data_IF_333780788601
#
_entry.id   IF_333780788601
#
_cell.length_a   1.000
_cell.length_b   1.000
_cell.length_c   1.000
_cell.angle_alpha   90.00
_cell.angle_beta   90.00
_cell.angle_gamma   90.00
#
_symmetry.space_group_name_H-M   'P 1'
#
loop_
_entity.id
_entity.type
_entity.pdbx_description
1 polymer ?
#
# COMPACT_ATOMS: atom_id res chain seq x y z
N UNK A 1 13.00 -44.36 22.36
CA UNK A 1 13.17 -43.55 22.04
C UNK A 1 12.43 -42.10 21.69
N UNK A 2 12.16 -41.26 22.32
CA UNK A 2 11.26 -40.26 21.80
C UNK A 2 12.60 -39.54 20.87
N UNK A 3 11.77 -39.37 19.56
CA UNK A 3 12.70 -38.67 18.45
C UNK A 3 12.91 -37.13 19.08
N UNK A 4 14.34 -36.79 18.23
CA UNK A 4 14.12 -35.75 18.41
C UNK A 4 12.94 -34.58 18.26
N UNK A 5 12.65 -33.75 19.52
CA UNK A 5 11.13 -32.81 19.37
C UNK A 5 12.10 -31.53 18.32
N UNK A 6 11.49 -31.66 16.97
CA UNK A 6 12.04 -30.67 15.89
C UNK A 6 12.18 -29.29 16.65
N UNK A 7 13.28 -28.61 16.56
CA UNK A 7 13.09 -27.35 16.82
C UNK A 7 12.16 -26.39 16.75
N UNK A 8 11.48 -25.64 17.94
CA UNK A 8 10.65 -24.73 17.93
C UNK A 8 11.44 -23.70 16.94
N UNK A 9 10.95 -23.21 16.50
CA UNK A 9 11.50 -21.92 15.44
C UNK A 9 10.74 -20.68 15.20
N UNK A 10 9.69 -20.57 16.74
CA UNK A 10 9.12 -19.30 16.60
C UNK A 10 9.57 -17.99 17.26
N UNK A 11 9.78 -17.20 15.49
CA UNK A 11 10.64 -16.13 16.08
C UNK A 11 9.79 -15.18 17.44
N UNK A 12 8.53 -15.54 17.96
CA UNK A 12 7.69 -15.48 18.80
C UNK A 12 8.30 -15.45 20.28
N UNK A 13 9.53 -16.55 20.22
CA UNK A 13 10.04 -16.65 21.43
C UNK A 13 11.08 -15.50 21.66
N UNK A 14 11.80 -14.89 20.59
CA UNK A 14 12.68 -13.51 21.14
C UNK A 14 12.13 -12.45 21.95
N UNK A 15 12.55 -12.02 22.45
CA UNK A 15 10.88 -11.05 23.23
C UNK A 15 11.20 -9.80 22.97
N UNK A 16 12.26 -9.51 21.90
CA UNK A 16 12.24 -7.63 21.64
C UNK A 16 11.95 -7.96 20.22
N UNK A 17 11.41 -9.25 19.31
CA UNK A 17 10.89 -9.34 18.57
C UNK A 17 9.74 -9.24 18.43
N UNK A 18 8.81 -10.40 19.49
CA UNK A 18 7.51 -10.17 20.08
C UNK A 18 7.31 -8.46 20.20
N UNK A 19 7.80 -7.84 21.06
CA UNK A 19 7.45 -6.41 21.54
C UNK A 19 7.51 -5.89 20.01
N UNK A 20 8.44 -5.73 19.06
CA UNK A 20 8.63 -4.73 18.28
C UNK A 20 7.47 -5.17 16.94
N UNK A 21 7.22 -6.35 16.96
CA UNK A 21 6.15 -7.03 15.96
C UNK A 21 4.86 -6.34 16.47
N UNK A 22 4.27 -6.53 17.73
CA UNK A 22 3.40 -6.03 18.18
C UNK A 22 3.30 -4.89 18.15
N UNK A 23 4.03 -4.07 18.68
CA UNK A 23 3.38 -2.60 18.31
C UNK A 23 3.90 -1.96 17.13
N UNK A 24 4.52 -2.59 16.14
CA UNK A 24 4.21 -2.25 14.52
C UNK A 24 3.00 -2.74 14.36
N UNK A 25 2.51 -3.98 14.40
CA UNK A 25 0.73 -4.12 14.02
C UNK A 25 -0.16 -3.64 14.84
N UNK A 26 0.15 -2.93 16.07
CA UNK A 26 -0.73 -2.33 16.31
C UNK A 26 -0.73 -0.54 15.45
N UNK A 27 0.49 -0.45 15.38
CA UNK A 27 0.24 1.25 14.76
C UNK A 27 -0.22 0.84 13.46
N UNK A 28 0.29 0.10 12.45
CA UNK A 28 -0.30 -0.65 11.05
C UNK A 28 -2.10 -0.78 11.14
N UNK A 29 -2.63 -1.01 12.74
CA UNK A 29 -4.07 -1.42 12.35
C UNK A 29 -4.76 0.59 12.91
N UNK A 30 -4.04 1.00 13.56
CA UNK A 30 -3.93 2.48 13.67
C UNK A 30 -4.20 3.42 12.28
N UNK A 31 -2.90 3.29 11.53
CA UNK A 31 -3.34 4.09 10.42
C UNK A 31 -4.17 4.10 9.64
N UNK A 32 -4.86 2.43 9.71
CA UNK A 32 -5.98 1.93 8.89
C UNK A 32 -7.33 2.85 9.27
N UNK A 33 -7.27 3.50 10.29
CA UNK A 33 -8.33 4.43 11.67
C UNK A 33 -8.31 5.72 10.81
N UNK A 34 -7.16 6.11 10.82
CA UNK A 34 -6.83 7.54 10.37
C UNK A 34 -7.28 7.91 8.61
N UNK A 35 -6.83 6.71 7.97
CA UNK A 35 -7.14 6.77 6.30
C UNK A 35 -8.15 6.86 6.53
N UNK A 36 -9.12 5.89 6.90
CA UNK A 36 -10.80 6.19 6.73
C UNK A 36 -11.33 7.48 7.15
N UNK A 37 -10.81 7.86 8.70
CA UNK A 37 -11.72 8.82 9.03
C UNK A 37 -11.11 10.22 8.39
N UNK A 38 -9.91 9.99 7.98
CA UNK A 38 -9.46 11.60 6.99
C UNK A 38 -10.83 11.51 5.71
N UNK A 39 -10.31 10.55 4.70
CA UNK A 39 -11.27 10.14 3.64
C UNK A 39 -12.84 10.46 3.55
N UNK A 40 -13.12 10.18 4.83
CA UNK A 40 -14.79 10.41 5.17
C UNK A 40 -15.02 11.74 5.81
N UNK A 41 -14.18 12.75 6.62
CA UNK A 41 -14.19 13.66 7.07
C UNK A 41 -14.13 14.58 6.50
N UNK A 42 -13.15 15.00 5.14
CA UNK A 42 -12.63 15.48 4.57
C UNK A 42 -13.98 15.85 3.06
N UNK A 43 -14.62 14.25 3.11
CA UNK A 43 -16.08 14.74 2.03
C UNK A 43 -16.98 15.15 3.09
N UNK A 44 -17.55 14.89 4.43
CA UNK A 44 -18.31 15.95 5.40
C UNK A 44 -18.36 16.77 5.11
N UNK A 45 -16.83 17.78 5.54
CA UNK A 45 -16.66 18.69 5.31
C UNK A 45 -17.06 19.58 4.48
N UNK A 46 -16.68 19.13 2.96
CA UNK A 46 -17.04 19.97 1.53
C UNK A 46 -17.42 19.32 0.48
N UNK A 47 -17.90 18.09 0.88
CA UNK A 47 -19.03 17.64 -0.39
C UNK A 47 -18.47 17.65 -1.78
N UNK A 48 -17.32 17.55 -1.67
CA UNK A 48 -16.42 17.86 -2.89
C UNK A 48 -15.53 16.78 -3.19
N UNK A 49 -15.96 15.32 -4.43
CA UNK A 49 -14.87 14.94 -4.90
C UNK A 49 -13.19 15.29 -4.77
N UNK A 50 -13.21 16.11 -5.42
CA UNK A 50 -11.77 16.97 -5.64
C UNK A 50 -11.00 17.27 -4.38
N UNK A 51 -11.98 17.48 -3.29
CA UNK A 51 -11.27 17.37 -1.86
C UNK A 51 -10.67 16.36 -1.63
N UNK A 52 -11.34 15.24 -1.82
CA UNK A 52 -10.95 13.69 -1.63
C UNK A 52 -9.61 13.51 -2.49
N UNK A 53 -9.52 13.33 -4.01
CA UNK A 53 -8.80 13.65 -4.67
C UNK A 53 -7.30 14.34 -3.90
N UNK A 54 -7.34 15.64 -3.82
CA UNK A 54 -6.16 16.30 -3.14
C UNK A 54 -5.69 15.85 -1.99
N UNK A 55 -6.17 14.58 -1.10
CA UNK A 55 -5.33 14.02 -0.44
C UNK A 55 -4.50 13.15 -0.85
N UNK A 56 -4.92 12.75 -1.73
CA UNK A 56 -3.90 11.77 -2.86
C UNK A 56 -2.22 12.08 -3.25
N UNK A 57 -2.70 13.96 -3.65
CA UNK A 57 -1.58 15.03 -3.77
C UNK A 57 -0.63 14.99 -2.87
N UNK A 58 -1.33 15.69 -1.63
CA UNK A 58 -0.92 15.71 -0.44
C UNK A 58 -0.47 14.70 0.58
N UNK A 59 -0.28 12.91 0.02
CA UNK A 59 0.56 12.13 0.27
C UNK A 59 1.36 12.13 -0.63
N UNK A 60 1.34 12.19 -2.14
CA UNK A 60 2.45 12.26 -3.15
C UNK A 60 3.55 12.78 -2.96
N UNK A 61 3.21 14.17 -2.69
CA UNK A 61 4.69 15.01 -2.54
C UNK A 61 5.86 14.84 -1.56
N UNK A 62 5.38 14.56 -0.36
CA UNK A 62 6.25 14.05 1.06
C UNK A 62 7.24 12.68 0.36
N UNK A 63 5.97 11.61 -0.24
CA UNK A 63 6.71 10.52 -0.70
C UNK A 63 7.63 10.41 -1.98
N UNK A 64 7.05 11.15 -2.55
CA UNK A 64 8.14 11.53 -3.95
C UNK A 64 9.71 12.14 -3.84
N UNK A 65 9.22 12.98 -3.34
CA UNK A 65 10.16 14.34 -2.60
C UNK A 65 11.12 13.42 -1.80
N UNK A 66 10.98 12.70 -0.83
CA UNK A 66 11.75 11.96 0.08
C UNK A 66 12.30 10.63 -0.76
N UNK A 67 11.87 10.07 -1.68
CA UNK A 67 12.50 9.40 -1.98
C UNK A 67 13.72 9.91 -3.25
N UNK A 68 13.75 11.37 -3.26
CA UNK A 68 15.17 11.66 -4.61
C UNK A 68 16.04 12.06 -3.46
N UNK A 69 15.53 12.57 -1.91
CA UNK A 69 16.18 13.32 -0.73
C UNK A 69 16.78 12.59 0.13
N UNK A 70 15.92 11.55 0.84
CA UNK A 70 15.66 10.45 1.83
C UNK A 70 16.92 9.20 2.26
N UNK A 71 17.79 9.07 1.09
CA UNK A 71 19.12 8.65 1.35
C UNK A 71 19.86 9.28 2.29
N UNK A 72 20.21 10.38 1.82
CA UNK A 72 20.95 11.64 2.76
C UNK A 72 20.62 11.44 4.30
N UNK A 73 19.43 11.70 4.34
CA UNK A 73 18.85 11.30 5.78
C UNK A 73 18.78 10.47 6.56
N UNK A 74 18.82 9.36 6.12
CA UNK A 74 18.40 7.91 6.74
C UNK A 74 19.98 7.19 7.04
N UNK A 75 21.57 7.75 6.19
CA UNK A 75 22.36 7.44 6.27
C UNK A 75 23.27 8.37 7.76
N UNK A 76 22.71 9.45 8.29
CA UNK A 76 22.88 9.81 8.96
C UNK A 76 22.69 9.95 10.11
N UNK A 77 21.76 9.09 10.94
CA UNK A 77 20.86 8.47 11.62
C UNK A 77 21.11 7.35 12.22
N UNK A 78 20.99 7.38 13.69
CA UNK A 78 20.55 6.06 14.29
C UNK A 78 19.50 5.67 13.84
N UNK A 79 19.29 4.25 13.19
CA UNK A 79 17.78 3.97 12.88
C UNK A 79 16.72 3.59 14.23
N UNK A 80 17.38 3.29 15.43
CA UNK A 80 16.45 3.23 16.04
C UNK A 80 15.92 4.70 17.06
N UNK A 81 16.83 5.74 16.88
CA UNK A 81 16.51 7.61 16.82
C UNK A 81 15.51 7.94 15.79
N UNK A 82 16.05 7.56 14.80
CA UNK A 82 15.20 7.93 13.73
C UNK A 82 13.87 7.65 13.74
N UNK A 83 13.29 6.22 14.02
CA UNK A 83 12.36 5.78 14.14
C UNK A 83 11.47 6.38 15.71
N UNK A 84 12.32 6.62 16.80
CA UNK A 84 11.12 7.28 17.73
C UNK A 84 11.39 8.63 17.35
N UNK A 85 11.99 9.35 16.47
CA UNK A 85 11.47 10.89 16.33
C UNK A 85 10.53 10.49 15.34
N UNK A 86 10.41 9.83 14.29
CA UNK A 86 9.19 9.75 13.61
C UNK A 86 8.14 9.44 14.16
N UNK A 87 7.72 8.58 15.31
CA UNK A 87 6.79 8.21 16.18
C UNK A 87 6.60 9.13 16.96
N UNK A 88 7.38 9.87 17.37
CA UNK A 88 6.84 10.96 18.39
C UNK A 88 6.40 12.08 17.35
N UNK A 89 6.29 12.02 16.16
CA UNK A 89 5.87 13.28 14.94
C UNK A 89 4.32 12.88 14.64
N UNK A 90 4.45 11.28 14.32
CA UNK A 90 3.03 10.34 13.67
C UNK A 90 2.30 10.53 15.33
N UNK A 91 2.81 10.42 17.08
CA UNK A 91 1.72 10.95 17.55
C UNK A 91 1.70 12.23 17.55
N UNK A 92 2.37 12.81 17.44
CA UNK A 92 1.66 14.24 17.58
C UNK A 92 0.82 14.90 16.77
N UNK A 93 0.89 14.44 15.17
CA UNK A 93 0.30 14.69 14.14
C UNK A 93 -1.24 13.62 14.29
N UNK A 94 -1.69 12.78 14.65
CA UNK A 94 -2.42 12.09 15.02
C UNK A 94 -3.47 12.97 16.29
N UNK A 95 -2.47 13.27 17.73
CA UNK A 95 -2.95 13.72 18.44
C UNK A 95 -3.94 15.14 18.18
N UNK A 96 -3.08 15.76 17.77
CA UNK A 96 -4.02 16.96 16.82
C UNK A 96 -5.00 17.18 16.56
N UNK A 97 -4.70 15.79 15.35
CA UNK A 97 -6.25 15.98 14.46
C UNK A 97 -7.35 15.12 15.74
N UNK A 98 -6.80 14.24 16.51
CA UNK A 98 -7.77 13.57 17.60
C UNK A 98 -8.61 15.00 18.47
N UNK A 99 -7.41 15.92 18.84
CA UNK A 99 -8.26 17.30 19.65
C UNK A 99 -9.02 18.02 18.71
N UNK A 100 -8.30 18.44 17.61
CA UNK A 100 -9.26 19.31 16.60
C UNK A 100 -10.23 18.72 16.23
N UNK A 101 -10.71 17.59 16.13
CA UNK A 101 -11.92 16.71 15.67
C UNK A 101 -12.62 16.91 16.86
N UNK A 102 -12.30 16.77 17.84
CA UNK A 102 -13.35 16.75 18.93
C UNK A 102 -14.00 18.03 19.58
N UNK A 103 -12.90 18.88 18.90
CA UNK A 103 -13.14 20.25 19.28
C UNK A 103 -14.33 20.96 18.32
N UNK A 104 -14.17 20.47 17.14
CA UNK A 104 -15.50 21.19 15.88
C UNK A 104 -14.26 21.59 14.90
N UNK A 105 -13.01 22.02 15.16
CA UNK A 105 -12.09 22.77 14.34
C UNK A 105 -11.43 22.38 13.14
N UNK A 106 -11.60 20.76 13.08
CA UNK A 106 -11.24 20.53 11.81
C UNK A 106 -11.47 21.34 10.50
N UNK A 107 -10.69 21.37 9.36
CA UNK A 107 -10.90 22.34 8.70
C UNK A 107 -10.15 21.31 7.13
N UNK A 108 -10.55 21.39 6.12
CA UNK A 108 -9.50 20.72 4.89
C UNK A 108 -7.81 20.75 4.88
N UNK A 109 -7.86 21.89 5.26
CA UNK A 109 -6.28 22.40 5.30
C UNK A 109 -5.84 21.70 6.31
N UNK A 110 -6.18 21.34 7.67
CA UNK A 110 -5.36 20.88 8.68
C UNK A 110 -5.57 19.46 8.21
N UNK A 111 -6.36 18.68 7.55
CA UNK A 111 -6.29 17.11 7.10
C UNK A 111 -5.25 17.24 5.71
N UNK A 112 -4.97 18.28 4.79
CA UNK A 112 -3.92 18.11 3.93
C UNK A 112 -2.45 18.11 5.08
N UNK A 113 -2.36 19.09 5.41
CA UNK A 113 -1.04 19.19 6.12
C UNK A 113 -0.60 18.36 7.22
N UNK A 114 -2.05 17.50 7.84
CA UNK A 114 -1.42 16.27 8.65
C UNK A 114 -1.09 15.25 7.64
N UNK A 115 -1.97 15.20 6.22
CA UNK A 115 -1.75 13.71 5.67
C UNK A 115 -0.37 14.04 4.85
N UNK A 116 0.71 15.49 4.81
CA UNK A 116 1.57 15.37 4.02
C UNK A 116 2.39 14.82 5.40
N UNK A 117 2.35 15.14 6.79
CA UNK A 117 3.52 15.31 7.85
C UNK A 117 3.26 13.48 8.13
N UNK A 118 2.24 12.93 7.96
CA UNK A 118 1.77 11.57 8.13
C UNK A 118 2.80 10.96 7.20
N UNK A 119 2.30 10.78 5.71
CA UNK A 119 3.48 11.00 4.51
C UNK A 119 4.58 11.12 4.33
N UNK A 120 5.38 12.17 5.43
CA UNK A 120 6.76 12.33 5.62
C UNK A 120 7.31 12.10 6.27
N UNK A 121 6.66 11.30 7.61
CA UNK A 121 7.40 10.50 8.80
C UNK A 121 6.90 9.14 8.51
N UNK A 122 6.13 8.48 7.74
CA UNK A 122 5.79 7.13 7.09
C UNK A 122 6.87 7.10 6.76
N UNK A 123 7.10 7.93 5.42
CA UNK A 123 8.49 7.45 4.38
C UNK A 123 9.64 7.30 5.14
N UNK A 124 9.72 8.27 6.57
CA UNK A 124 11.12 8.00 6.92
C UNK A 124 11.64 6.83 7.69
N UNK A 125 10.20 6.45 7.92
CA UNK A 125 10.35 5.40 9.10
C UNK A 125 10.73 3.84 8.35
N UNK A 126 9.89 3.63 7.15
CA UNK A 126 9.81 2.65 6.93
C UNK A 126 10.86 1.82 6.02
N UNK A 127 12.14 2.66 6.00
CA UNK A 127 13.52 1.60 5.59
C UNK A 127 14.28 1.16 7.03
N UNK A 128 13.97 1.80 8.35
CA UNK A 128 14.61 1.77 9.41
C UNK A 128 13.92 0.50 10.17
N UNK A 129 12.44 0.74 9.53
CA UNK A 129 11.48 -0.46 10.27
C UNK A 129 11.85 -1.89 9.23
N UNK A 130 12.16 -1.92 8.17
CA UNK A 130 12.26 -3.21 7.57
C UNK A 130 14.16 -3.38 7.83
N UNK A 131 14.88 -2.42 8.37
CA UNK A 131 16.31 -3.34 8.52
C UNK A 131 16.89 -3.63 9.96
N UNK A 132 15.24 -3.20 10.91
CA UNK A 132 15.71 -3.84 12.28
C UNK A 132 15.58 -5.17 12.42
N UNK A 133 14.80 -5.70 11.18
CA UNK A 133 14.08 -7.05 12.15
C UNK A 133 14.88 -7.99 11.91
N UNK A 134 16.21 -8.10 11.02
CA UNK A 134 17.37 -9.20 11.14
C UNK A 134 18.11 -8.87 12.14
N UNK A 135 17.76 -7.87 12.63
CA UNK A 135 18.98 -7.60 14.34
C UNK A 135 17.94 -7.76 15.23
N UNK A 136 16.94 -8.24 15.31
CA UNK A 136 15.63 -8.90 16.15
C UNK A 136 15.67 -10.48 16.81
N UNK A 137 16.36 -11.70 15.22
CA UNK A 137 16.31 -12.54 15.42
C UNK A 137 17.23 -13.04 14.95
N UNK A 138 17.44 -14.95 15.35
CA UNK A 138 18.88 -15.54 14.77
C UNK A 138 18.87 -15.46 13.59
N UNK A 139 20.09 -15.60 12.52
CA UNK A 139 19.91 -15.80 11.10
C UNK A 139 18.98 -16.89 10.32
N UNK A 140 18.85 -18.12 11.63
CA UNK A 140 18.30 -19.38 11.28
C UNK A 140 16.47 -18.98 11.31
N UNK A 141 16.09 -17.94 12.25
CA UNK A 141 14.41 -17.86 11.99
C UNK A 141 14.61 -16.72 11.63
N UNK A 142 15.30 -16.23 10.34
CA UNK A 142 14.98 -14.79 9.58
C UNK A 142 13.61 -15.41 8.72
N UNK A 143 13.80 -16.28 7.97
CA UNK A 143 12.70 -16.27 6.90
C UNK A 143 11.25 -16.70 7.38
N UNK A 144 11.22 -17.05 8.79
CA UNK A 144 10.14 -17.37 9.88
C UNK A 144 9.91 -15.69 10.15
N UNK A 145 10.41 -15.06 10.41
CA UNK A 145 10.15 -13.80 10.68
C UNK A 145 9.86 -12.62 9.61
N UNK A 146 10.51 -12.97 8.64
CA UNK A 146 9.79 -12.51 7.14
C UNK A 146 9.05 -13.00 6.79
N UNK A 147 8.15 -14.17 6.71
CA UNK A 147 6.70 -14.65 6.66
C UNK A 147 5.90 -13.46 7.36
N UNK A 148 5.80 -13.58 8.83
CA UNK A 148 5.51 -12.78 9.73
C UNK A 148 5.01 -11.45 9.49
N UNK A 149 6.07 -10.84 8.83
CA UNK A 149 6.15 -9.37 7.90
C UNK A 149 4.58 -9.51 6.90
N UNK A 150 4.23 -10.47 6.17
CA UNK A 150 3.31 -10.66 5.69
C UNK A 150 2.13 -10.44 6.39
N UNK A 151 2.03 -11.28 7.33
CA UNK A 151 0.48 -11.17 8.59
C UNK A 151 0.74 -9.62 8.89
N UNK A 152 1.97 -8.86 9.47
CA UNK A 152 1.90 -7.71 10.05
C UNK A 152 1.24 -6.47 8.72
N UNK A 153 1.35 -6.97 7.45
CA UNK A 153 1.26 -6.42 6.60
C UNK A 153 -0.80 -6.27 6.00
N UNK A 154 -0.76 -7.83 5.82
CA UNK A 154 -2.36 -8.16 5.44
C UNK A 154 -3.13 -7.93 5.96
N UNK A 155 -3.01 -8.11 7.46
CA UNK A 155 -3.93 -8.38 8.41
C UNK A 155 -4.79 -6.70 9.02
N UNK A 156 -3.69 -5.47 9.30
CA UNK A 156 -4.27 -4.49 9.13
C UNK A 156 -5.03 -3.84 8.11
N UNK A 157 -4.80 -4.54 6.96
CA UNK A 157 -5.48 -4.04 5.61
C UNK A 157 -7.05 -3.83 5.61
N UNK A 158 -6.84 -5.67 6.25
CA UNK A 158 -8.48 -6.31 5.88
C UNK A 158 -9.04 -5.50 6.99
N UNK A 159 -8.74 -6.26 8.15
CA UNK A 159 -9.31 -5.63 9.21
C UNK A 159 -9.57 -4.13 9.82
N UNK A 160 -8.54 -3.54 9.50
CA UNK A 160 -8.38 -2.54 9.83
C UNK A 160 -9.49 -0.93 9.72
N UNK A 161 -9.84 -1.13 8.12
CA UNK A 161 -10.82 -0.62 7.42
C UNK A 161 -12.38 -0.42 8.16
N UNK A 162 -12.31 -2.19 8.17
CA UNK A 162 -13.97 -2.74 8.77
C UNK A 162 -14.17 -1.98 10.38
N UNK A 163 -12.59 -2.19 11.18
CA UNK A 163 -13.02 -1.70 12.44
C UNK A 163 -13.31 -0.26 12.84
N UNK A 164 -12.31 0.62 11.96
CA UNK A 164 -11.96 1.45 11.98
C UNK A 164 -13.73 2.07 10.98
N UNK A 165 -14.50 1.67 10.28
CA UNK A 165 -15.81 1.81 10.12
C UNK A 165 -16.51 1.99 11.09
N UNK A 166 -16.81 0.88 11.73
CA UNK A 166 -17.42 0.39 13.16
C UNK A 166 -17.11 1.51 14.04
N UNK A 167 -16.10 2.30 14.60
CA UNK A 167 -15.63 3.29 15.17
C UNK A 167 -16.00 5.23 15.08
N UNK A 168 -15.73 4.89 13.60
CA UNK A 168 -16.31 6.10 12.54
C UNK A 168 -17.73 6.22 12.95
N UNK A 169 -18.67 4.93 12.77
CA UNK A 169 -19.90 5.01 13.26
C UNK A 169 -20.97 5.48 14.41
N UNK A 170 -20.13 4.94 15.27
CA UNK A 170 -20.44 4.86 16.30
C UNK A 170 -19.88 6.77 17.41
N UNK A 171 -18.61 6.89 17.15
CA UNK A 171 -18.00 7.85 17.98
C UNK A 171 -17.32 9.02 16.85
N UNK A 172 -17.32 9.08 15.96
CA UNK A 172 -16.86 9.66 14.82
C UNK A 172 -15.56 9.77 14.23
N UNK A 173 -15.07 10.92 13.76
CA UNK A 173 -13.34 10.65 12.80
C UNK A 173 -12.26 10.80 14.31
N UNK A 174 -12.47 11.76 15.17
CA UNK A 174 -12.14 11.77 16.65
C UNK A 174 -11.63 10.60 17.29
N UNK A 175 -12.32 9.80 17.12
CA UNK A 175 -11.97 8.45 18.25
C UNK A 175 -11.00 8.04 17.15
N UNK A 176 -11.14 7.66 15.72
CA UNK A 176 -10.63 7.02 15.02
C UNK A 176 -9.00 7.54 14.95
N UNK A 177 -8.93 8.99 14.84
CA UNK A 177 -7.60 9.55 15.47
C UNK A 177 -6.99 9.56 16.81
N UNK A 178 -7.75 9.49 17.78
CA UNK A 178 -7.48 8.91 18.97
C UNK A 178 -7.00 7.39 19.31
N UNK A 179 -7.13 6.36 18.78
CA UNK A 179 -6.65 5.01 18.45
C UNK A 179 -5.90 5.07 18.04
N UNK A 180 -5.32 5.90 16.64
CA UNK A 180 -4.17 5.96 16.05
C UNK A 180 -2.79 6.43 16.89
N UNK A 181 -3.19 7.17 17.38
CA UNK A 181 -2.48 8.31 18.48
C UNK A 181 -1.95 6.88 19.51
N UNK A 182 -3.03 6.57 19.69
CA UNK A 182 -2.58 5.59 21.07
C UNK A 182 -1.69 3.89 20.46
N UNK A 183 -1.98 4.03 18.66
CA UNK A 183 -1.15 2.73 18.63
C UNK A 183 0.13 3.23 18.50
N UNK A 184 0.67 4.51 17.77
CA UNK A 184 2.24 4.95 17.74
C UNK A 184 2.71 4.98 19.49
N UNK A 185 1.90 5.45 20.72
CA UNK A 185 2.31 5.22 21.78
C UNK A 185 2.82 3.87 22.33
N UNK A 186 2.31 2.74 21.85
CA UNK A 186 2.00 1.41 21.56
C UNK A 186 3.84 1.18 21.05
N UNK A 187 3.54 1.68 20.12
CA UNK A 187 5.30 1.67 19.23
C UNK A 187 6.13 1.76 19.94
N UNK A 188 6.21 3.52 20.33
CA UNK A 188 6.65 3.83 21.39
C UNK A 188 7.55 2.98 22.19
N UNK A 189 6.58 2.90 22.86
CA UNK A 189 7.02 2.05 24.20
C UNK A 189 7.41 0.55 23.61
N UNK A 190 7.25 -0.28 22.77
CA UNK A 190 8.10 -0.99 21.94
C UNK A 190 9.52 -1.47 21.98
N UNK A 191 9.48 0.44 21.49
CA UNK A 191 10.97 0.77 20.79
C UNK A 191 11.85 0.83 22.12
N UNK A 192 11.05 1.72 23.05
CA UNK A 192 11.97 2.03 24.24
C UNK A 192 11.93 0.71 25.24
N UNK A 193 11.50 -0.49 24.93
CA UNK A 193 11.41 -1.95 25.51
C UNK A 193 12.49 -2.61 25.18
N UNK A 194 13.02 -2.35 23.50
CA UNK A 194 13.94 -2.98 23.27
C UNK A 194 15.09 -2.99 23.85
N UNK A 195 15.49 -4.44 23.94
CA UNK A 195 17.36 -4.37 24.76
C UNK A 195 18.27 -4.82 23.64
N UNK A 196 18.08 -5.21 22.59
CA UNK A 196 18.88 -5.28 21.40
C UNK A 196 19.61 -4.25 20.94
N UNK A 197 21.24 -4.19 20.62
CA UNK A 197 21.80 -2.98 20.31
C UNK A 197 21.64 -3.38 18.88
N UNK A 198 20.98 -2.29 18.15
CA UNK A 198 20.60 -1.96 16.62
C UNK A 198 22.01 -1.40 16.02
N UNK A 199 22.52 -1.95 15.45
CA UNK A 199 23.86 -1.88 14.48
C UNK A 199 23.39 -0.03 14.19
N UNK A 200 24.45 1.42 14.35
CA UNK A 200 24.53 2.27 14.00
C UNK A 200 24.60 2.29 12.44
N UNK A 201 24.07 2.98 11.63
CA UNK A 201 23.83 2.97 10.19
C UNK A 201 25.25 2.03 9.47
N UNK A 202 24.93 0.67 8.60
CA UNK A 202 24.80 0.63 7.14
C UNK A 202 24.53 1.34 6.27
N UNK A 203 25.68 2.28 6.02
CA UNK A 203 25.09 3.44 4.93
C UNK A 203 23.94 3.15 3.41
N UNK A 204 22.48 3.31 3.30
CA UNK A 204 22.22 2.88 2.02
C UNK A 204 22.88 3.35 1.21
N UNK A 205 23.80 2.97 0.20
CA UNK A 205 23.91 3.21 -0.98
C UNK A 205 23.05 4.51 -1.77
N UNK A 206 24.06 5.66 -1.30
CA UNK A 206 22.78 7.10 -1.95
C UNK A 206 22.25 6.53 -3.32
N UNK A 207 21.29 6.10 -3.41
CA UNK A 207 20.58 6.48 -5.10
C UNK A 207 21.12 7.80 -5.88
N UNK A 208 22.18 7.71 -6.18
CA UNK A 208 22.55 8.82 -6.94
C UNK A 208 21.79 8.67 -8.14
N UNK A 209 21.83 9.78 -8.88
CA UNK A 209 21.37 10.56 -10.46
C UNK A 209 21.69 9.56 -11.28
N UNK A 210 23.31 9.12 -11.51
CA UNK A 210 23.31 8.61 -12.27
C UNK A 210 23.04 6.83 -12.06
N UNK A 211 22.62 6.54 -11.08
CA UNK A 211 21.95 5.35 -11.25
C UNK A 211 20.55 5.18 -11.34
N UNK A 212 19.59 5.96 -11.08
CA UNK A 212 18.68 6.59 -11.59
C UNK A 212 18.88 6.29 -12.72
N UNK A 213 19.33 6.90 -13.50
CA UNK A 213 19.54 7.54 -15.15
C UNK A 213 19.98 5.79 -15.53
N UNK A 214 20.73 5.32 -15.15
CA UNK A 214 21.07 3.46 -15.47
C UNK A 214 20.00 2.74 -15.36
N UNK A 215 19.20 2.43 -14.15
CA UNK A 215 17.80 1.56 -14.01
C UNK A 215 16.69 2.42 -15.11
N UNK A 216 16.65 3.68 -15.38
CA UNK A 216 15.74 4.20 -16.47
C UNK A 216 16.27 3.96 -17.98
N UNK A 217 17.50 4.13 -18.41
CA UNK A 217 17.66 3.29 -19.47
C UNK A 217 17.48 1.93 -19.58
N UNK A 218 17.77 1.24 -18.45
CA UNK A 218 17.64 0.07 -18.70
C UNK A 218 16.29 -0.82 -18.88
N UNK A 219 15.14 0.00 -18.03
CA UNK A 219 13.58 -0.33 -18.77
C UNK A 219 13.42 0.71 -19.37
N UNK A 220 13.97 1.58 -20.35
CA UNK A 220 13.76 1.93 -21.37
C UNK A 220 13.88 0.87 -22.75
N UNK A 221 15.37 0.65 -22.45
CA UNK A 221 15.42 -0.61 -23.48
C UNK A 221 15.17 -1.68 -23.43
N UNK A 222 14.41 -2.22 -22.18
CA UNK A 222 14.04 -3.46 -22.06
C UNK A 222 12.77 -3.85 -23.05
N UNK A 223 12.60 -4.56 -23.52
CA UNK A 223 11.01 -4.46 -24.16
C UNK A 223 9.75 -5.51 -23.46
N UNK A 224 10.03 -5.67 -22.23
CA UNK A 224 8.83 -6.36 -21.36
C UNK A 224 8.71 -5.57 -19.94
N UNK A 225 9.51 -4.73 -19.51
CA UNK A 225 9.28 -4.53 -18.08
C UNK A 225 9.20 -3.11 -18.30
N UNK A 226 9.19 -2.15 -19.06
CA UNK A 226 8.52 -0.99 -19.50
C UNK A 226 7.17 -0.82 -19.76
N UNK A 227 6.85 -1.91 -20.59
CA UNK A 227 5.04 -2.41 -21.25
C UNK A 227 4.68 -2.80 -19.87
N UNK A 228 4.73 -3.59 -18.66
CA UNK A 228 4.73 -4.16 -17.47
C UNK A 228 4.79 -2.80 -16.48
N UNK A 229 5.11 -1.98 -16.38
CA UNK A 229 5.27 -0.87 -15.78
C UNK A 229 4.07 -0.08 -16.43
N UNK A 230 3.70 0.34 -17.71
CA UNK A 230 3.95 1.34 -18.04
C UNK A 230 1.77 0.55 -17.82
N UNK A 231 1.50 -0.50 -17.80
CA UNK A 231 0.41 -1.33 -17.49
C UNK A 231 0.09 -1.10 -16.17
N UNK A 232 0.47 -1.74 -15.35
CA UNK A 232 0.70 -1.13 -13.88
C UNK A 232 0.51 0.10 -13.59
N UNK A 233 1.21 1.12 -14.17
CA UNK A 233 0.85 2.41 -13.65
C UNK A 233 -0.94 2.87 -14.43
N UNK A 234 -1.15 2.27 -15.55
CA UNK A 234 -2.21 2.50 -16.09
C UNK A 234 -3.35 2.15 -15.34
N UNK A 235 -3.31 1.00 -15.01
CA UNK A 235 -4.20 0.40 -14.06
C UNK A 235 -4.30 0.97 -12.90
N UNK A 236 -3.16 1.69 -12.39
CA UNK A 236 -3.43 2.30 -10.52
C UNK A 236 -3.57 3.61 -10.79
N UNK A 237 -3.66 4.47 -11.96
CA UNK A 237 -3.82 5.30 -12.57
C UNK A 237 -5.30 6.01 -12.48
N UNK A 238 -5.95 5.05 -13.78
CA UNK A 238 -7.09 5.12 -13.72
C UNK A 238 -8.01 4.64 -12.94
N UNK A 239 -7.92 3.15 -12.87
CA UNK A 239 -8.75 1.89 -12.41
C UNK A 239 -8.74 2.72 -10.91
N UNK A 240 -8.37 3.78 -10.60
CA UNK A 240 -8.41 3.77 -8.73
C UNK A 240 -9.53 4.42 -8.21
N UNK A 241 -10.57 3.75 -8.21
CA UNK A 241 -11.61 4.04 -7.31
C UNK A 241 -11.45 4.28 -5.99
N UNK A 242 -10.44 4.21 -5.30
CA UNK A 242 -10.50 4.36 -3.91
C UNK A 242 -10.81 5.54 -2.64
N UNK A 243 -10.29 6.35 -3.99
CA UNK A 243 -10.85 7.61 -3.31
C UNK A 243 -12.44 8.10 -3.66
N UNK A 244 -13.14 7.19 -4.49
CA UNK A 244 -14.69 7.11 -4.34
C UNK A 244 -15.42 7.38 -3.38
N UNK A 245 -15.13 5.95 -2.21
CA UNK A 245 -15.65 5.17 -1.32
C UNK A 245 -16.27 5.72 -0.53
N UNK A 246 -15.73 6.93 -0.45
CA UNK A 246 -16.59 7.85 0.98
C UNK A 246 -18.10 8.25 -0.04
N UNK A 247 -18.13 8.78 -1.12
CA UNK A 247 -19.32 9.20 -1.98
C UNK A 247 -19.94 8.29 -2.58
N UNK A 248 -19.37 7.06 -2.67
CA UNK A 248 -20.57 5.36 -2.97
C UNK A 248 -20.94 5.66 -1.53
N UNK A 249 -20.42 5.31 -0.37
CA UNK A 249 -20.88 4.35 0.82
C UNK A 249 -21.81 5.92 1.48
N UNK A 250 -21.98 6.90 1.17
CA UNK A 250 -22.73 8.08 1.73
C UNK A 250 -23.83 8.63 1.17
N UNK A 251 -23.81 8.59 -0.41
CA UNK A 251 -24.66 8.85 -1.40
C UNK A 251 -25.30 8.08 -2.34
N UNK A 252 -24.47 7.11 -2.67
CA UNK A 252 -24.82 6.06 -3.59
C UNK A 252 -25.48 5.03 -2.78
N UNK A 253 -24.72 4.08 -2.27
CA UNK A 253 -25.05 2.90 -1.56
C UNK A 253 -25.71 3.37 -0.17
N UNK A 254 -25.92 4.85 0.56
CA UNK A 254 -26.09 5.27 1.79
C UNK A 254 -25.84 4.33 2.73
N UNK A 255 -24.82 3.18 2.45
CA UNK A 255 -24.30 2.36 4.06
C UNK A 255 -23.79 3.06 5.05
N UNK A 256 -23.27 4.49 4.98
CA UNK A 256 -22.79 5.13 6.07
C UNK A 256 -20.97 4.65 6.22
N UNK A 257 -20.49 5.03 7.48
CA UNK A 257 -19.22 4.68 7.80
C UNK A 257 -19.11 3.22 8.13
N UNK A 258 -19.83 2.22 8.77
CA UNK A 258 -19.74 0.98 8.81
C UNK A 258 -19.43 0.74 7.04
N UNK A 259 -20.40 0.38 6.32
CA UNK A 259 -20.40 0.22 5.11
C UNK A 259 -18.97 0.73 3.99
N UNK A 260 -18.05 2.03 4.48
CA UNK A 260 -17.00 2.51 3.96
C UNK A 260 -15.85 1.45 4.58
N UNK A 261 -15.72 1.56 5.50
CA UNK A 261 -15.00 0.38 6.12
C UNK A 261 -14.82 -0.71 5.31
N UNK A 262 -16.07 -1.53 4.90
CA UNK A 262 -16.33 -2.71 4.73
C UNK A 262 -16.21 -2.87 2.97
N UNK A 263 -16.09 -1.48 2.09
CA UNK A 263 -15.83 -0.94 1.03
C UNK A 263 -14.26 -1.33 1.01
N UNK A 264 -13.28 -0.89 1.81
CA UNK A 264 -11.86 -1.00 2.05
C UNK A 264 -11.34 -2.15 2.12
N UNK A 265 -12.21 -2.87 3.15
CA UNK A 265 -11.76 -4.13 3.17
C UNK A 265 -11.77 -5.35 2.09
N UNK A 266 -12.81 -4.90 1.54
CA UNK A 266 -13.39 -5.82 0.35
C UNK A 266 -11.97 -5.99 -0.50
N UNK A 267 -11.41 -5.36 -0.80
CA UNK A 267 -10.14 -5.08 -2.24
C UNK A 267 -9.35 -6.47 -1.12
N UNK A 268 -8.60 -5.94 -0.34
CA UNK A 268 -7.64 -6.16 0.93
C UNK A 268 -8.56 -8.12 0.77
N UNK A 269 -9.49 -8.42 0.89
CA UNK A 269 -10.17 -9.93 0.98
C UNK A 269 -10.02 -10.31 -0.64
N UNK A 270 -9.83 -9.77 -1.53
CA UNK A 270 -9.89 -10.24 -2.73
C UNK A 270 -8.36 -10.34 -3.04
N UNK A 271 -7.54 -9.90 -2.29
CA UNK A 271 -6.12 -9.74 -2.82
C UNK A 271 -6.07 -10.68 -1.66
N UNK A 272 -6.22 -11.34 -0.81
CA UNK A 272 -5.63 -12.65 -0.07
C UNK A 272 -6.14 -13.83 -0.74
N UNK A 273 -7.36 -13.74 -1.05
CA UNK A 273 -7.55 -14.95 -1.84
C UNK A 273 -6.90 -15.28 -2.91
N UNK A 274 -6.68 -14.20 -4.08
CA UNK A 274 -5.93 -14.06 -5.29
C UNK A 274 -4.43 -14.46 -4.72
N UNK A 275 -3.58 -14.21 -3.31
CA UNK A 275 -2.71 -14.38 -3.29
C UNK A 275 -2.09 -16.42 -2.70
N UNK A 276 -3.28 -16.68 -1.62
CA UNK A 276 -3.19 -17.78 -1.10
C UNK A 276 -3.73 -19.29 -2.98
N UNK A 277 -4.51 -18.20 -3.75
CA UNK A 277 -4.74 -19.06 -4.80
C UNK A 277 -3.17 -19.10 -5.81
N UNK A 278 -2.62 -18.10 -5.82
CA UNK A 278 -1.35 -18.30 -6.58
C UNK A 278 -0.23 -19.47 -5.96
N UNK A 279 -0.27 -19.10 -4.74
CA UNK A 279 0.65 -19.48 -3.85
C UNK A 279 0.43 -21.25 -3.69
N UNK A 280 -1.33 -21.70 -3.96
CA UNK A 280 -1.35 -23.01 -4.27
C UNK A 280 -0.82 -23.72 -5.50
N UNK A 281 -1.07 -22.71 -6.72
CA UNK A 281 -0.93 -22.93 -8.32
C UNK A 281 0.56 -23.45 -8.09
N UNK A 282 1.23 -22.48 -7.86
CA UNK A 282 3.05 -22.66 -8.12
C UNK A 282 3.02 -22.05 -9.24
N UNK A 283 4.30 -21.99 -9.95
CA UNK A 283 5.11 -21.35 -10.62
C UNK A 283 3.23 -21.93 -11.76
N UNK A 284 3.42 -20.08 -12.59
CA UNK A 284 2.12 -20.03 -13.71
C UNK A 284 3.44 -19.96 -14.90
N UNK A 285 3.51 -21.26 -15.67
CA UNK A 285 4.57 -21.53 -17.00
C UNK A 285 3.59 -19.71 -18.20
N UNK A 286 2.31 -19.72 -18.22
CA UNK A 286 2.43 -18.45 -19.17
C UNK A 286 1.82 -17.03 -18.35
N UNK A 287 2.83 -16.71 -17.18
CA UNK A 287 2.58 -15.63 -16.45
C UNK A 287 2.01 -14.57 -17.65
N UNK A 288 2.57 -13.70 -18.55
CA UNK A 288 1.90 -12.85 -19.48
C UNK A 288 0.22 -12.55 -19.97
N UNK A 289 0.19 -14.12 -20.30
CA UNK A 289 -1.66 -14.28 -20.46
C UNK A 289 -2.52 -14.32 -18.85
N UNK A 290 -1.71 -14.31 -17.71
CA UNK A 290 -2.26 -14.20 -16.92
C UNK A 290 -2.28 -12.54 -15.75
N UNK A 291 -1.07 -12.21 -16.26
CA UNK A 291 -1.25 -10.54 -16.13
C UNK A 291 -2.42 -9.81 -16.97
N UNK A 292 -2.58 -10.01 -17.99
CA UNK A 292 -3.62 -9.99 -19.08
C UNK A 292 -4.96 -9.77 -18.49
N UNK A 293 -4.85 -11.52 -17.77
CA UNK A 293 -6.52 -11.36 -17.37
C UNK A 293 -6.89 -10.89 -15.90
N UNK A 294 -5.56 -10.92 -15.12
CA UNK A 294 -5.78 -10.04 -13.85
C UNK A 294 -6.43 -8.80 -13.92
N UNK A 295 -5.00 -7.86 -14.97
CA UNK A 295 -5.67 -6.39 -15.63
C UNK A 295 -7.11 -6.89 -15.71
N UNK A 296 -7.54 -7.37 -16.74
CA UNK A 296 -8.84 -7.40 -17.35
C UNK A 296 -10.31 -7.69 -16.28
N UNK A 297 -10.19 -8.43 -15.22
CA UNK A 297 -10.98 -8.76 -14.17
C UNK A 297 -11.28 -7.41 -13.66
N UNK A 298 -9.50 -6.79 -13.15
CA UNK A 298 -9.45 -5.35 -12.62
C UNK A 298 -10.14 -4.34 -13.10
N UNK A 299 -9.98 -3.82 -14.29
CA UNK A 299 -10.85 -3.38 -15.07
C UNK A 299 -12.19 -3.21 -15.26
N UNK A 300 -12.83 -4.64 -15.85
CA UNK A 300 -13.91 -5.15 -16.14
C UNK A 300 -14.76 -4.94 -14.76
N UNK A 301 -14.25 -5.31 -13.50
CA UNK A 301 -14.92 -5.26 -12.11
C UNK A 301 -15.28 -3.84 -11.89
N UNK A 302 -14.48 -2.78 -12.29
CA UNK A 302 -14.27 -1.20 -11.97
C UNK A 302 -15.40 -0.85 -12.84
N UNK A 303 -15.31 -0.67 -13.78
CA UNK A 303 -16.59 -0.70 -14.96
C UNK A 303 -17.75 -1.18 -14.26
N UNK A 304 -17.56 -2.46 -13.60
CA UNK A 304 -19.45 -2.69 -13.18
C UNK A 304 -19.36 -2.35 -11.73
N UNK A 305 -18.51 -1.91 -11.02
CA UNK A 305 -18.92 -1.42 -9.72
C UNK A 305 -19.01 0.16 -10.25
N UNK A 306 -19.21 0.75 -11.13
CA UNK A 306 -19.62 2.08 -11.42
C UNK A 306 -20.73 2.46 -12.04
N UNK A 307 -21.80 1.35 -12.07
CA UNK A 307 -23.27 1.11 -12.22
C UNK A 307 -23.56 1.23 -11.50
N UNK A 308 -23.00 0.65 -10.18
CA UNK A 308 -23.52 -0.41 -8.78
C UNK A 308 -24.54 0.43 -8.08
N UNK A 309 -25.66 0.24 -7.66
CA UNK A 309 -26.14 0.74 -6.52
C UNK A 309 -26.65 -0.30 -5.57
N UNK A 310 -26.44 -1.66 -5.52
CA UNK A 310 -26.45 -2.42 -4.54
C UNK A 310 -25.32 -3.00 -3.95
N UNK A 311 -24.66 -2.85 -2.45
CA UNK A 311 -24.00 -2.68 -1.65
C UNK A 311 -23.03 -4.09 -1.72
N UNK A 312 -23.75 -5.39 -1.61
CA UNK A 312 -23.09 -6.44 -2.02
C UNK A 312 -22.47 -6.70 -3.57
N UNK A 313 -23.20 -6.43 -4.56
CA UNK A 313 -22.58 -6.42 -5.91
C UNK A 313 -21.65 -5.44 -5.90
N UNK A 314 -21.52 -4.28 -5.29
CA UNK A 314 -20.35 -3.41 -5.32
C UNK A 314 -19.41 -4.28 -4.48
N UNK A 315 -19.32 -4.88 -3.22
CA UNK A 315 -18.69 -5.26 -2.60
C UNK A 315 -18.00 -6.79 -3.38
N UNK A 316 -18.58 -7.22 -4.13
CA UNK A 316 -18.26 -8.06 -5.19
C UNK A 316 -17.74 -7.89 -5.85
N UNK A 317 -17.42 -6.76 -6.36
CA UNK A 317 -16.39 -6.19 -7.86
C UNK A 317 -15.37 -5.71 -7.06
N UNK A 318 -15.26 -5.00 -5.85
CA UNK A 318 -14.11 -4.44 -5.28
C UNK A 318 -13.12 -5.79 -4.85
N UNK A 319 -13.78 -7.12 -4.02
CA UNK A 319 -13.00 -8.09 -3.73
C UNK A 319 -12.29 -8.66 -5.36
N UNK A 320 -13.15 -8.70 -6.59
CA UNK A 320 -12.62 -9.22 -8.28
C UNK A 320 -11.65 -8.07 -8.20
N UNK A 321 -11.52 -6.52 -7.96
CA UNK A 321 -10.65 -6.03 -8.58
C UNK A 321 -9.40 -6.08 -7.34
N UNK A 322 -9.43 -6.25 -6.39
CA UNK A 322 -8.26 -6.63 -5.61
C UNK A 322 -7.77 -7.94 -5.69
N UNK A 323 -8.30 -9.10 -6.16
CA UNK A 323 -8.10 -10.30 -6.71
C UNK A 323 -7.51 -9.94 -8.11
N UNK A 324 -7.72 -9.16 -8.87
CA UNK A 324 -6.74 -9.21 -10.44
C UNK A 324 -5.49 -8.53 -10.46
N UNK A 325 -5.72 -6.93 -9.37
CA UNK A 325 -4.72 -6.88 -8.95
C UNK A 325 -3.83 -7.41 -8.53
N UNK A 326 -3.38 -8.24 -7.43
CA UNK A 326 -3.43 -9.01 -7.23
C UNK A 326 -1.92 -10.09 -8.04
N UNK A 327 -2.96 -10.36 -8.43
CA UNK A 327 -2.43 -11.87 -9.73
C UNK A 327 -1.42 -11.27 -10.53
N UNK A 328 -2.03 -10.37 -11.10
CA UNK A 328 -0.79 -9.24 -12.21
C UNK A 328 0.37 -8.57 -11.45
N UNK A 329 0.09 -8.08 -10.11
CA UNK A 329 1.43 -7.44 -9.01
C UNK A 329 2.22 -8.78 -8.80
N UNK A 330 1.85 -9.95 -8.30
CA UNK A 330 2.55 -10.91 -7.94
C UNK A 330 3.54 -11.40 -9.26
N UNK A 331 2.78 -11.58 -10.75
CA UNK A 331 3.41 -11.94 -12.05
C UNK A 331 4.64 -11.00 -12.55
N UNK A 332 4.33 -9.65 -12.46
CA UNK A 332 5.12 -8.64 -12.75
C UNK A 332 6.45 -8.55 -11.82
N UNK A 333 6.02 -8.33 -9.97
CA UNK A 333 7.11 -8.74 -9.28
C UNK A 333 8.18 -9.85 -10.18
N UNK A 334 7.69 -10.70 -10.15
CA UNK A 334 8.42 -12.34 -10.43
C UNK A 334 9.45 -12.07 -11.62
N UNK A 335 8.54 -11.55 -12.58
CA UNK A 335 9.14 -11.48 -14.38
C UNK A 335 10.48 -10.26 -13.78
N UNK A 336 9.92 -9.11 -13.15
CA UNK A 336 11.07 -8.20 -13.02
C UNK A 336 11.82 -8.65 -12.75
N UNK A 337 11.88 -9.35 -11.57
CA UNK A 337 13.13 -10.12 -10.56
C UNK A 337 13.84 -11.03 -11.56
N UNK A 338 13.13 -11.78 -12.20
CA UNK A 338 14.12 -12.47 -13.07
C UNK A 338 14.40 -12.10 -14.61
N UNK A 339 14.03 -10.69 -15.12
CA UNK A 339 14.64 -10.35 -16.10
C UNK A 339 15.39 -9.24 -15.41
N UNK A 340 16.09 -8.95 -14.38
CA UNK A 340 16.79 -7.83 -13.79
C UNK A 340 18.41 -8.56 -13.80
N UNK A 341 19.39 -8.11 -14.32
CA UNK A 341 20.39 -8.49 -13.30
C UNK A 341 20.80 -8.36 -12.33
N UNK A 342 21.55 -8.58 -11.39
CA UNK A 342 21.54 -8.86 -10.23
C UNK A 342 22.62 -7.43 -10.13
N UNK A 343 23.38 -6.99 -10.55
CA UNK A 343 24.02 -5.66 -10.24
C UNK A 343 23.20 -4.32 -10.55
N UNK A 344 21.64 -4.50 -11.72
CA UNK A 344 20.90 -3.30 -11.32
C UNK A 344 19.43 -3.78 -10.39
N UNK A 345 19.28 -4.73 -9.99
CA UNK A 345 18.26 -5.35 -9.35
C UNK A 345 17.76 -3.94 -8.15
N UNK A 346 18.89 -3.36 -7.59
CA UNK A 346 18.69 -2.36 -6.52
C UNK A 346 18.37 -0.95 -7.41
N UNK A 347 18.68 -0.55 -8.41
CA UNK A 347 18.40 0.15 -8.93
C UNK A 347 17.31 0.20 -9.68
N UNK A 348 16.45 -0.65 -10.38
CA UNK A 348 15.14 -1.83 -10.79
C UNK A 348 14.15 -1.63 -9.57
N UNK A 349 14.67 -1.93 -8.53
CA UNK A 349 13.42 -1.65 -7.13
C UNK A 349 12.65 -0.50 -6.72
N UNK A 350 14.31 0.51 -7.38
CA UNK A 350 13.81 1.94 -6.52
C UNK A 350 13.16 2.70 -7.33
N UNK A 351 13.17 2.12 -8.70
CA UNK A 351 12.08 2.92 -10.05
C UNK A 351 10.96 2.59 -10.14
N UNK A 352 10.84 0.92 -10.04
CA UNK A 352 9.49 0.19 -9.66
C UNK A 352 9.07 0.94 -8.77
N UNK A 353 9.62 1.11 -7.51
CA UNK A 353 8.62 1.60 -6.26
C UNK A 353 8.59 3.03 -6.78
N UNK A 354 9.24 3.96 -7.17
CA UNK A 354 8.52 5.21 -7.67
C UNK A 354 7.24 4.90 -8.64
N UNK A 355 6.76 4.31 -9.08
CA UNK A 355 6.00 3.79 -10.44
C UNK A 355 4.46 3.36 -9.41
N UNK A 356 5.07 1.98 -8.54
CA UNK A 356 3.81 1.30 -7.70
C UNK A 356 3.41 2.73 -6.72
N UNK A 357 4.08 3.36 -6.28
CA UNK A 357 3.72 4.40 -5.00
C UNK A 357 3.11 5.69 -5.48
N UNK A 358 3.61 5.85 -6.58
CA UNK A 358 3.04 7.26 -6.96
C UNK A 358 1.72 6.62 -7.93
N UNK A 359 1.66 5.91 -8.93
CA UNK A 359 0.10 5.70 -9.74
C UNK A 359 -0.93 5.40 -8.48
N UNK A 360 -1.12 4.84 -7.60
CA UNK A 360 -2.53 4.92 -6.79
C UNK A 360 -2.67 6.15 -6.33
N UNK A 361 -1.71 7.26 -6.13
CA UNK A 361 -1.88 8.34 -5.49
C UNK A 361 -2.40 9.30 -6.41
N UNK A 362 -1.68 9.16 -7.21
CA UNK A 362 -1.77 10.53 -8.58
C UNK A 362 -3.23 9.82 -9.19
N UNK A 363 -3.89 8.72 -9.18
CA UNK A 363 -5.11 8.22 -9.78
C UNK A 363 -6.21 8.12 -8.44
N UNK A 364 -5.76 8.59 -7.00
CA UNK A 364 -6.92 9.53 -6.56
C UNK A 364 -7.40 10.55 -6.38
N UNK A 365 -6.30 11.45 -7.66
CA UNK A 365 -6.69 12.69 -7.88
C UNK A 365 -6.96 12.65 -8.72
N UNK A 366 -6.76 12.30 -10.10
CA UNK A 366 -7.54 12.16 -11.34
C UNK A 366 -8.88 11.68 -10.54
N UNK A 367 -8.96 11.00 -10.07
CA UNK A 367 -10.09 10.17 -10.04
C UNK A 367 -11.23 11.34 -9.33
N UNK A 368 -11.00 11.92 -8.60
CA UNK A 368 -11.32 12.92 -7.48
C UNK A 368 -11.95 14.05 -8.83
N UNK A 369 -10.95 14.34 -9.45
CA UNK A 369 -11.10 15.45 -10.57
C UNK A 369 -11.82 15.43 -11.55
N UNK A 370 -11.47 13.87 -12.10
CA UNK A 370 -12.87 13.27 -12.95
C UNK A 370 -14.84 13.27 -12.08
N UNK A 371 -14.16 13.02 -11.11
CA UNK A 371 -15.62 13.11 -10.23
C UNK A 371 -16.14 14.15 -10.63
N UNK A 372 -15.76 15.43 -9.71
CA UNK A 372 -16.04 16.65 -9.65
C UNK A 372 -16.74 16.99 -10.88
N UNK A 373 -16.30 16.91 -12.20
CA UNK A 373 -17.12 17.59 -13.40
C UNK A 373 -18.13 16.31 -13.69
N UNK A 374 -18.27 15.35 -13.46
CA UNK A 374 -18.82 13.66 -14.55
C UNK A 374 -19.03 12.82 -13.19
N UNK A 375 -19.30 13.06 -11.66
CA UNK A 375 -19.69 12.51 -10.65
C UNK A 375 -19.11 11.22 -9.99
N UNK A 376 -19.03 10.69 -9.48
CA UNK A 376 -18.21 9.52 -9.14
C UNK A 376 -18.53 7.77 -9.60
N UNK A 377 -19.94 8.11 -10.14
CA UNK A 377 -20.01 6.62 -11.13
C UNK A 377 -19.34 6.94 -12.48
N UNK A 378 -19.70 8.02 -12.97
CA UNK A 378 -18.93 8.49 -14.37
C UNK A 378 -17.44 8.51 -14.33
N UNK A 379 -16.65 8.58 -13.17
CA UNK A 379 -15.14 8.49 -12.67
C UNK A 379 -14.85 7.10 -12.80
N UNK A 380 -15.51 6.33 -12.12
CA UNK A 380 -15.32 4.72 -12.36
C UNK A 380 -15.23 4.44 -13.54
N UNK A 381 -16.41 4.80 -13.92
CA UNK A 381 -16.81 4.35 -15.75
C UNK A 381 -15.29 4.43 -16.72
N UNK A 382 -14.73 5.26 -16.24
CA UNK A 382 -14.21 6.18 -17.68
C UNK A 382 -12.63 5.84 -17.19
N UNK A 383 -12.65 5.59 -15.63
CA UNK A 383 -11.07 4.77 -15.44
C UNK A 383 -10.69 3.75 -15.59
N UNK A 384 -12.35 2.30 -15.17
CA UNK A 384 -11.98 1.34 -15.80
C UNK A 384 -12.07 0.92 -17.67
N UNK A 385 -13.05 1.86 -18.34
CA UNK A 385 -13.04 2.16 -19.43
C UNK A 385 -11.26 2.01 -20.10
N UNK A 386 -10.35 3.05 -19.34
CA UNK A 386 -9.18 3.88 -19.96
C UNK A 386 -8.02 2.27 -19.31
N UNK A 387 -8.50 1.82 -18.25
CA UNK A 387 -7.64 0.47 -18.01
C UNK A 387 -7.81 -0.90 -18.87
N UNK A 388 -8.99 -0.80 -19.45
CA UNK A 388 -9.31 -1.71 -19.96
C UNK A 388 -8.79 -1.71 -21.94
N UNK A 389 -8.93 0.04 -21.90
CA UNK A 389 -8.07 0.53 -23.36
C UNK A 389 -6.47 0.21 -23.35
N UNK A 390 -6.26 0.70 -21.93
CA UNK A 390 -4.58 0.68 -21.91
C UNK A 390 -3.79 -0.83 -22.12
N UNK A 391 -5.03 -1.77 -21.30
CA UNK A 391 -4.74 -3.49 -21.51
C UNK A 391 -4.44 -3.54 -22.94
N UNK A 392 -5.75 -3.49 -23.98
CA UNK A 392 -5.65 -3.93 -25.38
C UNK A 392 -4.56 -3.09 -26.20
N UNK A 393 -3.60 -1.47 -26.08
CA UNK A 393 -2.62 -1.31 -26.65
C UNK A 393 -2.00 -1.98 -26.17
N UNK A 394 -1.18 -2.20 -24.99
CA UNK A 394 -0.60 -2.93 -24.80
C UNK A 394 -0.23 -4.54 -25.40
N UNK A 395 -1.46 -4.80 -25.17
CA UNK A 395 -1.73 -6.52 -25.90
C UNK A 395 -1.58 -6.54 -27.00
N UNK A 396 -1.29 -5.29 -28.25
CA UNK A 396 -1.31 -5.23 -29.63
C UNK A 396 0.33 -4.70 -29.65
N UNK A 397 0.63 -3.54 -29.13
CA UNK A 397 1.73 -2.89 -29.51
C UNK A 397 2.99 -3.60 -28.80
N UNK A 398 3.02 -4.68 -27.87
CA UNK A 398 4.11 -5.31 -27.16
C UNK A 398 3.53 -7.13 -26.96
N UNK A 399 3.48 -7.67 -28.34
CA UNK A 399 2.84 -8.63 -28.04
C UNK A 399 3.75 -9.91 -27.10
N UNK A 400 4.94 -10.03 -27.46
CA UNK A 400 6.07 -10.35 -26.08
C UNK A 400 5.71 -10.38 -25.09
N UNK A 401 4.88 -9.40 -24.04
CA UNK A 401 4.77 -9.49 -23.21
C UNK A 401 3.46 -10.08 -22.74
N UNK A 402 2.70 -10.77 -23.70
CA UNK A 402 1.11 -11.43 -23.64
C UNK A 402 2.04 -13.05 -23.82
N UNK A 403 3.00 -13.29 -24.83
CA UNK A 403 3.48 -14.62 -24.78
C UNK A 403 4.62 -14.56 -23.99
N UNK A 404 4.64 -13.73 -23.09
CA UNK A 404 5.94 -14.30 -21.89
C UNK A 404 5.85 -15.62 -21.29
N UNK A 405 6.77 -16.39 -20.89
CA UNK A 405 6.80 -17.56 -20.09
C UNK A 405 8.02 -17.54 -19.10
N UNK A 406 7.47 -18.38 -17.97
CA UNK A 406 8.64 -18.09 -17.35
C UNK A 406 8.90 -20.14 -17.20
N UNK A 407 10.46 -19.87 -18.03
CA UNK A 407 10.69 -21.10 -18.33
C UNK A 407 11.53 -21.88 -16.87
N UNK A 408 11.03 -23.27 -16.54
CA UNK A 408 11.26 -23.50 -15.48
C UNK A 408 12.72 -23.24 -15.81
N UNK A 409 13.82 -22.70 -15.06
CA UNK A 409 15.27 -22.96 -14.79
C UNK A 409 15.43 -24.66 -14.26
N UNK A 410 15.30 -25.60 -14.69
CA UNK A 410 15.32 -26.64 -14.78
C UNK A 410 16.10 -27.45 -15.56
N UNK A 411 17.21 -27.47 -16.17
CA UNK A 411 18.05 -27.78 -16.84
C UNK A 411 19.22 -27.17 -17.34
N UNK A 412 19.87 -27.39 -15.72
CA UNK A 412 21.27 -27.16 -16.02
C UNK A 412 21.71 -28.18 -14.47
#
# INVERSE_FOLDING_TARGET
>A
MPGPSKPDYSPFRHRDFSVFWTGSFLSSIGTQFTSVAMAWQIYELTNSPLQIGLLGVARAVPQIGLLLVGGLLADAMNRRKLMMCTQIGLFGVSTSLALLSFAGQTTPHTLYIATMLLALFTSLEQPSRQSMIPSLVPREQLPQALALQGTQRYVPIIAGPSLAGVVLAFSGPAACYAVDACSWLAMLGALKLLRTKIPEGGGWKTISLSSLREGLEFVWSHGVILPLMLLDFSATFFGNVRGLFPIYARDILAIGPTGLGLLYASRAIGSLFAAGAMALLGPVKHSGRWIFFGIGIYGLSTVLFAGSQVFWFSFLMLILTGAGDTISSILRSTINQLSTPDELRGRMSSINSIFTSSGPQLGQFESGVVAAWLGAPMSALTGGIATLLALVIVAVTFPKVRRFRISRFSDN
#
